data_IF_602348549362
#
_entry.id   IF_602348549362
#
_cell.length_a   1.000
_cell.length_b   1.000
_cell.length_c   1.000
_cell.angle_alpha   90.00
_cell.angle_beta   90.00
_cell.angle_gamma   90.00
#
_symmetry.space_group_name_H-M   'P 1'
#
loop_
_entity.id
_entity.type
_entity.pdbx_description
1 polymer ?
#
# COMPACT_ATOMS: atom_id res chain seq x y z
N UNK A 1 -33.19 -20.33 -1.84
CA UNK A 1 -32.83 -18.94 -1.73
C UNK A 1 -31.23 -19.13 -2.76
N UNK A 2 -30.43 -18.53 -3.31
CA UNK A 2 -29.39 -18.20 -3.67
C UNK A 2 -28.55 -17.19 -3.18
N UNK A 3 -28.13 -17.85 -2.21
CA UNK A 3 -27.09 -16.76 -1.72
C UNK A 3 -25.30 -16.34 -1.45
N UNK A 4 -24.93 -15.12 -2.17
CA UNK A 4 -23.85 -14.74 -2.51
C UNK A 4 -22.97 -14.65 -1.30
N UNK A 5 -21.73 -14.70 -1.49
CA UNK A 5 -20.47 -14.01 -0.29
C UNK A 5 -19.41 -13.41 -0.96
N UNK A 6 -19.10 -12.36 -0.02
CA UNK A 6 -17.83 -11.47 -0.17
C UNK A 6 -17.40 -11.44 0.81
N UNK A 7 -16.26 -11.29 0.83
CA UNK A 7 -15.00 -11.51 2.07
C UNK A 7 -14.77 -10.12 2.05
N UNK A 8 -13.98 -9.00 2.73
CA UNK A 8 -13.50 -8.14 3.04
C UNK A 8 -11.82 -8.08 3.89
N UNK A 9 -10.64 -8.04 3.85
CA UNK A 9 -10.29 -8.11 4.50
C UNK A 9 -9.77 -6.34 5.00
N UNK A 10 -11.36 -5.77 5.55
CA UNK A 10 -11.11 -4.36 6.74
C UNK A 10 -12.01 -4.53 7.27
N UNK A 11 -12.03 -4.13 8.69
CA UNK A 11 -13.07 -3.98 9.78
C UNK A 11 -14.09 -2.83 9.91
N UNK A 12 -14.02 -2.01 8.74
CA UNK A 12 -14.86 -0.58 8.57
C UNK A 12 -14.80 -0.42 7.44
N UNK A 13 -16.62 -0.10 7.23
CA UNK A 13 -17.15 -0.01 6.09
C UNK A 13 -18.13 1.15 5.86
N UNK A 14 -18.65 1.97 4.84
CA UNK A 14 -19.46 2.89 4.72
C UNK A 14 -20.77 2.61 4.42
N UNK A 15 -21.51 2.63 4.78
CA UNK A 15 -22.66 1.95 4.33
C UNK A 15 -23.70 3.07 4.04
N UNK A 16 -22.99 4.32 3.74
CA UNK A 16 -24.03 5.54 3.14
C UNK A 16 -24.33 5.87 1.85
N UNK A 17 -22.85 5.23 1.42
CA UNK A 17 -22.26 5.80 -0.36
C UNK A 17 -22.17 3.93 -1.15
N UNK A 18 -23.01 4.10 -2.29
CA UNK A 18 -22.86 2.21 -2.32
C UNK A 18 -21.87 2.39 -3.29
N UNK A 19 -21.33 3.68 -4.18
CA UNK A 19 -19.51 3.92 -4.85
C UNK A 19 -18.58 3.80 -3.93
N UNK A 20 -18.73 4.24 -2.36
CA UNK A 20 -17.55 4.28 -1.75
C UNK A 20 -17.40 2.89 -1.44
N UNK A 21 -18.80 1.95 -1.08
CA UNK A 21 -18.60 0.71 -0.37
C UNK A 21 -17.81 -0.37 -1.43
N UNK A 22 -18.38 -0.24 -2.80
CA UNK A 22 -17.76 -1.09 -4.22
C UNK A 22 -16.41 -0.80 -4.10
N UNK A 23 -16.22 0.31 -3.94
CA UNK A 23 -14.76 0.89 -4.07
C UNK A 23 -13.67 0.10 -3.07
N UNK A 24 -14.41 0.11 -1.88
CA UNK A 24 -13.42 -0.89 -0.78
C UNK A 24 -14.13 -2.26 -1.10
N UNK A 25 -14.68 -2.59 -1.41
CA UNK A 25 -14.78 -4.01 -1.52
C UNK A 25 -13.59 -4.36 -3.05
N UNK A 26 -13.61 -3.74 -3.75
CA UNK A 26 -13.03 -3.93 -5.39
C UNK A 26 -11.35 -3.56 -4.60
N UNK A 27 -10.88 -3.06 -3.57
CA UNK A 27 -9.62 -2.86 -3.02
C UNK A 27 -8.96 -3.78 -2.25
N UNK A 28 -10.03 -3.80 -0.99
CA UNK A 28 -10.06 -4.65 -0.14
C UNK A 28 -10.82 -6.46 -0.09
N UNK A 29 -11.58 -6.99 -1.10
CA UNK A 29 -12.11 -7.92 -1.65
C UNK A 29 -11.17 -9.61 -1.56
N UNK A 30 -11.29 -10.30 -0.69
CA UNK A 30 -10.20 -11.18 -0.45
C UNK A 30 -11.04 -13.02 -1.07
N UNK A 31 -10.22 -13.70 -1.03
CA UNK A 31 -10.81 -14.41 -1.16
C UNK A 31 -11.28 -15.52 -0.12
N UNK A 32 -12.20 -16.59 -0.05
CA UNK A 32 -12.65 -17.31 1.17
C UNK A 32 -11.51 -17.62 1.97
N UNK A 33 -11.31 -18.37 1.03
CA UNK A 33 -9.58 -19.23 2.00
C UNK A 33 -8.48 -18.40 2.63
N UNK A 34 -8.73 -16.65 2.05
CA UNK A 34 -8.01 -16.03 3.06
C UNK A 34 -8.16 -15.59 3.78
N UNK A 35 -9.79 -15.12 3.65
CA UNK A 35 -10.70 -14.50 4.76
C UNK A 35 -10.47 -15.65 5.70
N UNK A 36 -9.95 -17.20 5.58
CA UNK A 36 -10.70 -18.19 6.58
C UNK A 36 -9.01 -18.15 7.13
N UNK A 37 -7.85 -17.49 6.45
CA UNK A 37 -6.43 -17.51 6.92
C UNK A 37 -6.60 -16.46 8.07
N UNK A 38 -6.87 -15.48 7.08
CA UNK A 38 -6.72 -13.77 8.45
C UNK A 38 -7.61 -14.13 9.45
N UNK A 39 -8.68 -14.05 9.50
CA UNK A 39 -9.45 -14.32 10.76
C UNK A 39 -8.73 -15.06 12.04
N UNK A 40 -7.73 -16.11 11.70
CA UNK A 40 -6.99 -16.94 12.69
C UNK A 40 -6.10 -15.79 13.40
N UNK A 41 -5.73 -14.60 12.65
CA UNK A 41 -4.57 -13.66 12.92
C UNK A 41 -4.92 -12.37 13.90
N UNK A 42 -6.35 -13.13 14.58
CA UNK A 42 -6.97 -11.57 15.31
C UNK A 42 -7.58 -10.41 14.32
N UNK A 43 -7.16 -10.91 13.01
CA UNK A 43 -7.34 -9.42 12.29
C UNK A 43 -8.21 -9.30 11.62
N UNK A 44 -9.10 -8.15 12.26
CA UNK A 44 -10.92 -8.09 11.43
C UNK A 44 -10.97 -7.73 10.17
N UNK A 45 -11.91 -8.56 10.05
CA UNK A 45 -12.18 -9.10 8.59
C UNK A 45 -13.77 -8.73 8.16
N UNK A 46 -14.53 -8.27 7.71
CA UNK A 46 -16.06 -8.10 6.58
C UNK A 46 -16.17 -9.86 6.12
N UNK A 47 -17.52 -10.19 6.40
CA UNK A 47 -17.94 -11.34 5.38
C UNK A 47 -19.71 -10.07 4.99
N UNK A 48 -19.45 -10.34 3.89
CA UNK A 48 -21.12 -10.01 3.19
C UNK A 48 -21.79 -11.07 2.67
N UNK A 49 -22.81 -10.99 3.26
CA UNK A 49 -24.14 -11.99 2.84
C UNK A 49 -25.10 -10.98 1.56
N UNK A 50 -25.72 -11.61 0.66
CA UNK A 50 -26.60 -11.05 -0.63
C UNK A 50 -27.19 -12.48 -0.88
N UNK A 51 -28.72 -12.02 -0.59
CA UNK A 51 -30.13 -12.82 -0.96
C UNK A 51 -30.67 -12.47 -1.91
N UNK A 52 -31.44 -12.67 -2.88
CA UNK A 52 -31.72 -12.72 -3.65
C UNK A 52 -31.34 -10.80 -5.00
N UNK A 53 -29.67 -11.23 -4.59
CA UNK A 53 -29.14 -9.97 -5.41
C UNK A 53 -29.14 -9.13 -4.38
N UNK A 54 -29.68 -8.72 -3.45
CA UNK A 54 -29.47 -7.88 -2.24
C UNK A 54 -28.30 -8.09 -0.93
N UNK A 55 -28.11 -6.83 -0.49
CA UNK A 55 -27.39 -7.26 0.61
C UNK A 55 -28.38 -7.20 2.00
N UNK A 56 -28.22 -8.33 2.57
CA UNK A 56 -28.85 -8.81 3.58
C UNK A 56 -28.14 -8.91 4.78
N UNK A 57 -27.08 -8.83 4.69
CA UNK A 57 -26.48 -9.32 6.12
C UNK A 57 -24.91 -9.18 6.01
N UNK A 58 -24.25 -8.20 7.07
CA UNK A 58 -22.66 -7.87 6.77
C UNK A 58 -22.47 -8.16 8.68
N UNK A 59 -21.34 -9.09 8.65
CA UNK A 59 -20.46 -9.77 9.55
C UNK A 59 -19.29 -9.40 10.07
N UNK A 60 -18.76 -8.61 10.95
CA UNK A 60 -17.07 -8.45 11.35
C UNK A 60 -17.42 -10.04 12.45
N UNK A 61 -16.34 -10.07 11.76
CA UNK A 61 -15.88 -11.56 11.84
C UNK A 61 -14.13 -11.65 12.57
N UNK A 62 -13.45 -12.32 13.44
CA UNK A 62 -12.00 -12.18 13.73
C UNK A 62 -11.82 -13.05 14.76
N UNK A 63 -11.10 -14.20 15.78
CA UNK A 63 -11.14 -15.13 16.16
C UNK A 63 -11.83 -15.13 16.98
N UNK A 64 -12.24 -13.71 18.50
CA UNK A 64 -12.93 -13.89 18.98
C UNK A 64 -14.94 -13.07 19.26
N UNK A 65 -14.87 -12.74 17.62
CA UNK A 65 -15.87 -12.11 17.41
C UNK A 65 -16.73 -12.50 16.22
N UNK A 66 -17.50 -12.69 16.22
CA UNK A 66 -18.87 -12.91 15.10
C UNK A 66 -19.95 -12.03 15.27
N UNK A 67 -20.47 -10.44 14.72
CA UNK A 67 -21.05 -10.18 15.25
C UNK A 67 -21.60 -9.17 13.85
N UNK A 68 -22.92 -9.60 13.76
CA UNK A 68 -23.79 -8.91 12.85
C UNK A 68 -23.76 -7.13 12.74
N UNK A 69 -23.20 -6.79 11.77
CA UNK A 69 -23.57 -5.00 11.68
C UNK A 69 -24.85 -4.55 10.86
N UNK A 70 -25.19 -3.68 11.70
CA UNK A 70 -26.45 -3.03 11.20
C UNK A 70 -26.43 -2.64 9.70
N UNK A 71 -27.30 -2.94 9.07
CA UNK A 71 -27.04 -2.10 8.06
C UNK A 71 -28.10 -0.76 8.06
N UNK A 72 -27.54 0.20 7.22
CA UNK A 72 -28.36 1.06 6.95
C UNK A 72 -29.39 0.96 6.11
N UNK A 73 -30.65 2.17 6.16
CA UNK A 73 -31.91 2.09 5.14
C UNK A 73 -31.00 2.11 3.77
N UNK A 74 -29.87 2.68 3.37
CA UNK A 74 -29.30 2.87 2.05
C UNK A 74 -28.38 1.22 1.64
N UNK A 75 -28.07 0.60 2.70
CA UNK A 75 -26.88 -0.28 2.30
C UNK A 75 -28.21 -1.34 1.77
N UNK A 76 -29.53 -1.84 2.41
CA UNK A 76 -30.29 -2.47 2.08
C UNK A 76 -30.69 -2.71 0.64
N UNK A 77 -30.37 -1.68 -0.85
CA UNK A 77 -30.86 -1.24 -1.49
C UNK A 77 -29.58 -1.91 -2.32
N UNK A 78 -28.54 -2.24 -1.61
CA UNK A 78 -27.19 -2.65 -2.29
C UNK A 78 -27.05 -4.12 -3.03
N UNK A 79 -26.79 -3.41 -4.23
CA UNK A 79 -26.63 -5.26 -5.18
C UNK A 79 -25.50 -5.76 -5.26
N UNK A 80 -25.69 -7.19 -5.40
CA UNK A 80 -24.92 -7.62 -5.41
C UNK A 80 -23.78 -7.85 -6.75
N UNK A 81 -22.02 -7.85 -6.81
CA UNK A 81 -21.72 -7.55 -7.75
C UNK A 81 -20.21 -8.05 -8.25
N UNK A 82 -20.07 -8.91 -9.53
CA UNK A 82 -18.37 -9.33 -9.61
C UNK A 82 -17.23 -7.99 -8.64
N UNK A 83 -16.61 -8.85 -7.85
CA UNK A 83 -15.70 -7.65 -7.77
C UNK A 83 -14.21 -8.56 -7.87
N UNK A 84 -13.33 -7.85 -8.13
CA UNK A 84 -12.04 -8.19 -7.79
C UNK A 84 -11.26 -8.70 -6.58
N UNK A 85 -11.18 -10.05 -6.65
CA UNK A 85 -10.60 -10.38 -5.05
C UNK A 85 -9.08 -10.68 -5.50
N UNK A 86 -8.26 -10.41 -4.25
CA UNK A 86 -7.03 -9.89 -4.09
C UNK A 86 -6.84 -11.62 -2.82
N UNK A 87 -5.24 -11.85 -3.35
CA UNK A 87 -4.50 -12.60 -2.54
C UNK A 87 -3.74 -12.22 -1.88
N UNK A 88 -3.31 -11.88 -0.40
CA UNK A 88 -2.76 -11.50 0.47
C UNK A 88 -1.04 -12.02 0.25
N UNK A 89 -0.47 -11.34 0.38
CA UNK A 89 0.84 -11.83 0.52
C UNK A 89 1.95 -10.60 1.11
N UNK A 90 3.16 -11.59 2.26
CA UNK A 90 3.85 -10.54 2.81
C UNK A 90 5.08 -10.98 1.80
N UNK A 91 5.66 -9.44 1.83
CA UNK A 91 7.15 -9.08 1.56
C UNK A 91 8.15 -9.01 2.96
N UNK A 92 9.21 -10.20 2.39
CA UNK A 92 10.37 -10.54 3.70
C UNK A 92 11.24 -10.47 3.40
N UNK A 93 12.19 -9.64 3.87
CA UNK A 93 13.37 -9.38 3.69
C UNK A 93 13.98 -10.87 3.28
N UNK A 94 15.39 -10.78 2.65
CA UNK A 94 16.14 -12.64 2.45
C UNK A 94 17.30 -11.99 2.17
N UNK A 95 18.26 -13.08 2.50
CA UNK A 95 19.45 -12.81 1.65
C UNK A 95 19.38 -13.30 0.17
N UNK A 96 18.46 -13.71 -0.03
CA UNK A 96 18.61 -14.61 -1.54
C UNK A 96 18.45 -13.40 -2.41
N UNK A 97 19.39 -13.33 -3.72
CA UNK A 97 19.08 -12.52 -4.56
C UNK A 97 17.67 -12.18 -5.22
N UNK A 98 16.82 -11.76 -5.35
CA UNK A 98 15.36 -11.29 -5.95
C UNK A 98 15.24 -10.15 -6.95
N UNK A 99 14.09 -10.19 -8.20
CA UNK A 99 14.09 -9.26 -8.81
C UNK A 99 13.41 -8.22 -8.24
N UNK A 100 12.61 -8.33 -6.86
CA UNK A 100 11.87 -7.40 -5.96
C UNK A 100 12.88 -6.97 -4.87
N UNK A 101 13.28 -6.23 -4.88
CA UNK A 101 13.92 -5.30 -3.18
C UNK A 101 13.90 -3.96 -3.30
N UNK A 102 14.04 -3.76 -1.76
CA UNK A 102 14.19 -2.47 -1.14
C UNK A 102 15.15 -1.61 -1.21
N UNK A 103 15.39 -0.68 -1.32
CA UNK A 103 16.68 0.22 -1.56
C UNK A 103 17.30 0.05 -3.00
N UNK A 104 18.60 0.27 -3.69
CA UNK A 104 19.13 0.22 -4.51
C UNK A 104 20.14 -0.59 -5.06
N UNK A 105 20.23 -1.49 -6.08
CA UNK A 105 21.53 -2.03 -6.52
C UNK A 105 22.61 -1.19 -7.46
N UNK A 106 22.54 0.04 -7.61
CA UNK A 106 23.57 0.75 -8.19
C UNK A 106 23.61 0.89 -9.93
N UNK A 107 22.99 0.26 -10.31
CA UNK A 107 22.68 -0.27 -11.54
C UNK A 107 21.98 0.24 -11.83
N UNK A 108 21.06 0.78 -11.70
CA UNK A 108 19.62 1.17 -12.09
C UNK A 108 19.88 2.44 -12.65
N UNK A 109 19.00 2.74 -14.17
CA UNK A 109 19.07 3.63 -15.08
C UNK A 109 18.00 4.80 -14.90
N UNK A 110 17.10 4.15 -13.06
CA UNK A 110 16.19 5.60 -12.78
C UNK A 110 16.37 6.52 -12.78
N UNK A 111 15.67 7.43 -12.79
CA UNK A 111 16.25 8.76 -12.65
C UNK A 111 14.49 9.29 -11.59
N UNK A 112 14.88 9.45 -10.41
CA UNK A 112 13.75 10.23 -9.21
C UNK A 112 13.24 11.64 -10.00
N UNK A 113 11.89 11.84 -9.95
CA UNK A 113 11.09 12.44 -9.83
C UNK A 113 11.50 14.00 -10.07
N UNK A 114 11.92 14.92 -10.29
CA UNK A 114 11.91 16.31 -10.23
C UNK A 114 10.60 17.25 -10.00
N UNK A 115 10.83 18.11 -9.14
CA UNK A 115 9.56 19.00 -8.84
C UNK A 115 10.54 20.01 -8.12
N UNK A 116 9.61 21.12 -8.76
CA UNK A 116 9.49 22.78 -8.37
C UNK A 116 8.10 23.06 -7.23
N UNK A 117 7.47 21.63 -6.67
CA UNK A 117 6.34 21.91 -5.97
C UNK A 117 7.03 21.44 -4.58
N UNK A 118 7.75 20.34 -4.32
CA UNK A 118 7.99 19.60 -3.03
C UNK A 118 9.56 19.88 -3.34
N UNK A 119 9.78 20.63 -2.38
CA UNK A 119 11.26 21.13 -1.87
C UNK A 119 12.17 20.46 -0.83
N UNK A 120 12.52 19.05 -1.11
CA UNK A 120 12.96 17.91 -0.30
C UNK A 120 12.93 16.88 -1.79
N UNK A 121 14.56 16.07 -2.02
CA UNK A 121 14.49 14.84 -2.84
C UNK A 121 13.39 13.90 -3.24
N UNK A 122 13.49 13.35 -3.62
CA UNK A 122 12.88 12.45 -4.29
C UNK A 122 13.30 10.65 -3.85
N UNK A 123 13.53 9.93 -2.97
CA UNK A 123 14.59 8.67 -2.82
C UNK A 123 13.58 7.65 -3.61
N UNK A 124 14.44 6.43 -4.03
CA UNK A 124 14.24 5.63 -3.97
C UNK A 124 14.04 4.42 -2.91
N UNK A 125 12.89 3.95 -2.89
CA UNK A 125 12.38 3.53 -1.72
C UNK A 125 12.33 1.80 -2.19
N UNK A 126 11.86 1.33 -3.34
CA UNK A 126 12.09 0.25 -4.05
C UNK A 126 12.13 -0.63 -5.01
N UNK A 127 12.36 -1.17 -5.55
CA UNK A 127 12.22 -1.79 -7.05
C UNK A 127 10.63 -3.14 -7.05
N UNK A 128 10.19 -3.15 -7.54
CA UNK A 128 9.06 -4.34 -7.93
C UNK A 128 9.15 -4.82 -9.30
N UNK A 129 8.96 -6.34 -9.31
CA UNK A 129 9.09 -7.07 -10.97
C UNK A 129 8.15 -7.57 -10.90
N UNK A 130 7.89 -7.60 -12.43
CA UNK A 130 6.45 -8.39 -12.73
C UNK A 130 6.94 -9.54 -13.22
N UNK A 131 8.36 -10.25 -12.77
CA UNK A 131 8.50 -11.50 -12.57
C UNK A 131 7.85 -12.20 -11.51
N UNK A 132 7.28 -11.89 -10.49
CA UNK A 132 6.93 -11.88 -9.16
C UNK A 132 5.69 -11.97 -9.00
N UNK A 133 5.29 -13.04 -8.67
CA UNK A 133 3.42 -13.34 -9.33
C UNK A 133 2.29 -12.76 -8.73
N UNK A 134 2.72 -11.87 -7.46
CA UNK A 134 1.95 -10.93 -7.22
C UNK A 134 1.60 -9.72 -7.83
N UNK A 135 2.82 -9.35 -8.97
CA UNK A 135 2.90 -8.57 -9.57
C UNK A 135 2.78 -8.71 -11.23
N UNK A 136 2.46 -9.72 -11.55
CA UNK A 136 2.33 -10.28 -13.03
C UNK A 136 1.64 -9.44 -13.67
N UNK A 137 0.45 -9.11 -13.10
CA UNK A 137 -0.40 -8.10 -13.72
C UNK A 137 0.15 -6.21 -13.86
N UNK A 138 1.57 -5.99 -13.58
CA UNK A 138 2.07 -4.35 -13.73
C UNK A 138 2.21 -4.37 -15.05
N UNK A 139 2.20 -3.07 -15.32
CA UNK A 139 2.35 -2.82 -17.14
C UNK A 139 3.88 -2.36 -17.90
N UNK A 140 4.79 -2.84 -16.53
CA UNK A 140 5.98 -2.60 -16.69
C UNK A 140 6.86 -4.01 -16.50
N UNK A 141 8.22 -4.00 -16.76
CA UNK A 141 8.73 -5.03 -16.20
C UNK A 141 9.39 -5.03 -14.68
N UNK A 142 9.56 -3.66 -14.78
CA UNK A 142 9.86 -3.30 -12.83
C UNK A 142 9.05 -1.88 -13.12
N UNK A 143 8.88 -2.09 -11.69
CA UNK A 143 8.38 -0.27 -11.41
C UNK A 143 8.93 -0.08 -10.08
N UNK A 144 10.02 0.87 -10.34
CA UNK A 144 11.03 1.70 -9.49
C UNK A 144 9.70 2.75 -8.15
N UNK A 145 9.92 2.62 -6.96
CA UNK A 145 8.72 3.01 -5.97
C UNK A 145 9.85 4.15 -5.92
N UNK A 146 9.00 5.37 -5.85
CA UNK A 146 10.14 7.17 -4.93
C UNK A 146 8.97 7.62 -5.01
N UNK A 147 9.34 8.14 -3.01
CA UNK A 147 8.69 9.14 -2.31
C UNK A 147 9.73 10.00 -1.36
N UNK A 148 9.32 11.20 -1.49
CA UNK A 148 10.17 12.04 -1.20
C UNK A 148 9.97 11.90 0.84
N UNK A 149 10.79 11.46 1.03
CA UNK A 149 10.06 10.45 2.34
C UNK A 149 10.31 11.92 4.28
N UNK A 150 11.24 12.60 3.47
CA UNK A 150 11.43 13.82 4.40
C UNK A 150 10.04 15.31 4.02
N UNK A 151 9.17 15.06 3.49
CA UNK A 151 8.24 15.78 3.21
C UNK A 151 6.59 14.98 3.74
N UNK A 152 5.83 16.05 4.15
CA UNK A 152 4.75 15.47 4.54
C UNK A 152 3.48 16.20 3.55
N UNK A 153 3.11 15.44 3.31
CA UNK A 153 1.85 16.38 1.90
C UNK A 153 0.69 16.77 1.91
N UNK A 154 0.18 14.98 3.63
CA UNK A 154 -1.04 14.78 3.88
C UNK A 154 -2.38 14.21 2.72
N UNK A 155 -1.91 14.62 1.26
CA UNK A 155 -2.46 13.54 0.37
C UNK A 155 -2.12 12.77 -0.77
N UNK A 156 -1.97 12.26 -1.37
CA UNK A 156 -1.58 11.25 -2.39
C UNK A 156 -0.41 12.04 -3.23
N UNK A 157 0.63 11.78 -3.37
CA UNK A 157 1.65 11.83 -4.53
C UNK A 157 1.32 10.95 -5.72
N UNK A 158 0.70 11.59 -6.80
CA UNK A 158 0.52 11.13 -8.16
C UNK A 158 2.10 11.35 -9.03
N UNK A 159 2.09 10.31 -9.88
CA UNK A 159 3.70 10.09 -10.67
C UNK A 159 3.10 9.62 -11.60
N UNK A 160 3.62 10.16 -12.94
CA UNK A 160 2.88 9.49 -14.25
C UNK A 160 4.17 8.40 -14.46
N UNK A 161 4.20 7.34 -15.02
CA UNK A 161 5.23 6.37 -15.43
C UNK A 161 4.85 5.80 -16.65
N UNK A 162 4.39 7.06 -17.24
CA UNK A 162 4.18 6.65 -18.95
C UNK A 162 6.14 6.13 -19.41
N UNK A 163 6.94 7.13 -19.19
CA UNK A 163 8.55 6.62 -19.17
C UNK A 163 8.67 6.11 -17.96
N UNK A 164 8.94 4.53 -17.66
CA UNK A 164 8.90 4.11 -16.69
C UNK A 164 9.70 3.96 -15.68
N UNK A 165 11.08 4.71 -16.53
CA UNK A 165 12.46 4.65 -15.90
C UNK A 165 12.59 6.50 -15.53
N UNK A 166 11.64 7.17 -15.35
CA UNK A 166 11.46 8.55 -15.56
C UNK A 166 10.40 9.37 -15.30
N UNK A 167 9.65 8.84 -14.05
CA UNK A 167 8.71 9.26 -14.02
C UNK A 167 8.65 10.35 -13.76
N UNK A 168 6.76 11.37 -14.08
CA UNK A 168 6.75 12.78 -13.47
C UNK A 168 6.12 13.11 -12.21
N UNK A 169 5.89 13.63 -11.84
CA UNK A 169 5.16 14.15 -10.74
C UNK A 169 3.95 15.10 -11.61
N UNK A 170 2.68 14.86 -11.02
CA UNK A 170 1.68 15.47 -11.57
C UNK A 170 0.79 15.52 -10.33
N UNK A 171 -0.12 16.65 -10.71
CA UNK A 171 -0.98 17.29 -9.46
C UNK A 171 -0.25 18.67 -9.42
N UNK A 172 -1.05 19.18 -7.90
CA UNK A 172 -0.86 20.70 -7.48
C UNK A 172 -0.92 20.63 -6.00
N UNK A 173 0.44 20.38 -6.00
CA UNK A 173 0.83 20.06 -4.26
C UNK A 173 0.94 21.78 -3.57
N UNK A 174 0.09 21.63 -2.51
CA UNK A 174 -0.13 23.44 -2.38
C UNK A 174 0.22 23.11 -0.66
N UNK A 175 -0.14 22.18 0.30
CA UNK A 175 0.32 21.94 1.19
C UNK A 175 0.86 21.23 2.05
N UNK A 176 2.18 21.61 1.36
CA UNK A 176 3.53 20.28 1.84
C UNK A 176 4.01 20.91 3.33
N UNK A 177 4.15 19.87 4.39
CA UNK A 177 5.30 20.32 5.61
C UNK A 177 6.51 19.65 5.29
N UNK A 178 7.20 20.32 5.55
CA UNK A 178 8.84 20.03 5.83
C UNK A 178 9.53 19.94 7.25
N UNK A 179 9.10 18.74 8.14
CA UNK A 179 9.35 18.68 9.25
C UNK A 179 11.16 18.57 9.46
N UNK A 180 11.57 18.40 8.66
CA UNK A 180 13.13 18.76 8.67
C UNK A 180 13.53 19.62 7.73
N UNK A 181 12.62 20.54 7.86
CA UNK A 181 12.99 21.78 6.67
C UNK A 181 13.13 21.48 5.06
N UNK A 182 13.25 22.45 4.50
CA UNK A 182 13.40 22.35 3.06
C UNK A 182 15.19 21.39 2.64
N UNK A 183 15.06 21.00 1.91
CA UNK A 183 16.29 20.28 1.62
C UNK A 183 16.78 20.61 -0.51
N UNK A 184 17.97 20.23 -0.10
CA UNK A 184 18.36 20.35 -1.74
C UNK A 184 18.00 19.52 -2.23
N UNK A 185 17.05 19.51 -3.75
CA UNK A 185 15.77 18.46 -4.03
C UNK A 185 17.28 17.84 -4.86
N UNK A 186 18.36 18.40 -5.24
CA UNK A 186 19.55 17.20 -6.21
C UNK A 186 20.27 16.39 -4.50
N UNK A 187 19.92 16.44 -3.55
CA UNK A 187 21.06 15.81 -2.82
C UNK A 187 20.38 14.71 -2.87
N UNK A 188 21.29 13.16 -2.49
CA UNK A 188 21.42 11.96 -2.25
C UNK A 188 21.15 11.51 -1.00
N UNK A 189 20.20 10.54 -1.32
CA UNK A 189 19.95 9.57 -0.25
C UNK A 189 19.21 8.26 -0.56
N UNK A 190 20.36 7.26 -0.35
CA UNK A 190 20.55 6.10 -0.59
C UNK A 190 19.75 4.64 0.47
N UNK A 191 18.96 4.02 -0.36
CA UNK A 191 19.06 2.92 0.82
C UNK A 191 19.85 1.60 0.22
N UNK A 192 20.46 0.93 1.28
CA UNK A 192 21.02 -0.13 1.22
C UNK A 192 20.05 -1.48 0.47
N UNK A 193 20.16 -2.22 -0.78
CA UNK A 193 19.64 -3.19 -1.28
C UNK A 193 19.06 -4.49 -0.06
N UNK A 194 17.84 -4.54 -0.01
CA UNK A 194 17.52 -5.63 0.85
C UNK A 194 15.92 -6.15 -0.40
N UNK A 195 16.60 -7.69 -0.64
CA UNK A 195 16.35 -8.51 -1.01
C UNK A 195 14.46 -9.20 -0.46
N UNK A 196 14.03 -9.49 -1.55
CA UNK A 196 12.50 -9.30 -0.80
C UNK A 196 12.05 -10.88 -1.57
N UNK A 197 12.07 -11.51 -0.60
CA UNK A 197 11.06 -13.01 -0.96
C UNK A 197 9.30 -12.80 -0.89
N UNK A 198 8.42 -13.22 -1.20
CA UNK A 198 7.22 -13.08 -0.88
C UNK A 198 6.67 -14.70 -0.33
N UNK A 199 5.67 -14.70 0.90
CA UNK A 199 4.96 -15.68 1.03
C UNK A 199 3.18 -15.14 1.23
N UNK A 200 2.58 -16.37 0.76
CA UNK A 200 1.28 -16.04 0.74
C UNK A 200 0.58 -16.23 2.39
N UNK A 201 -0.35 -15.56 2.68
CA UNK A 201 -1.17 -15.44 4.03
C UNK A 201 -1.35 -17.26 4.15
N UNK A 202 -1.60 -17.85 3.37
CA UNK A 202 -1.91 -19.68 2.98
C UNK A 202 -0.97 -19.78 3.70
N UNK A 203 0.20 -19.82 3.20
CA UNK A 203 1.51 -20.60 3.80
C UNK A 203 2.03 -20.12 5.06
N UNK A 204 1.34 -19.56 5.71
CA UNK A 204 1.79 -19.47 7.36
C UNK A 204 1.19 -20.72 8.10
N UNK A 205 1.92 -22.21 8.04
CA UNK A 205 1.40 -23.01 8.99
C UNK A 205 1.19 -22.95 10.55
N UNK A 206 2.01 -21.75 10.99
CA UNK A 206 2.00 -21.62 12.61
C UNK A 206 1.82 -20.71 13.44
N UNK A 207 0.82 -20.62 14.35
CA UNK A 207 -0.03 -19.63 15.20
C UNK A 207 1.26 -18.31 15.82
N UNK A 208 2.43 -18.76 15.34
CA UNK A 208 3.65 -17.67 15.71
C UNK A 208 4.44 -17.02 14.83
N UNK A 209 4.03 -18.12 13.23
CA UNK A 209 4.51 -16.96 12.17
C UNK A 209 2.86 -15.94 11.59
N UNK A 210 1.74 -15.82 12.71
CA UNK A 210 0.75 -15.00 12.75
C UNK A 210 1.02 -13.85 13.88
N UNK A 211 2.07 -13.41 14.49
CA UNK A 211 2.45 -12.38 14.90
C UNK A 211 3.00 -11.23 13.98
N UNK A 212 2.37 -10.51 13.63
CA UNK A 212 2.50 -9.65 12.66
C UNK A 212 3.73 -8.68 12.78
N UNK A 213 4.21 -8.39 14.04
CA UNK A 213 4.93 -7.68 14.17
C UNK A 213 6.35 -8.04 13.90
N UNK A 214 7.16 -6.97 12.78
CA UNK A 214 8.35 -7.64 12.93
C UNK A 214 9.06 -8.11 11.70
N UNK A 215 8.60 -9.45 11.10
CA UNK A 215 8.83 -9.89 10.09
C UNK A 215 9.31 -9.95 8.80
N UNK A 216 7.91 -9.14 8.23
CA UNK A 216 8.01 -8.96 6.77
C UNK A 216 8.28 -7.09 6.99
N UNK A 217 8.64 -6.51 5.47
CA UNK A 217 8.82 -5.74 5.28
C UNK A 217 7.36 -4.45 4.61
N UNK A 218 6.75 -5.82 4.23
CA UNK A 218 5.67 -4.98 3.46
C UNK A 218 4.70 -5.93 2.79
N UNK A 219 3.56 -5.84 2.80
CA UNK A 219 1.84 -6.28 1.89
C UNK A 219 1.92 -6.17 0.54
N UNK A 220 0.97 -7.44 0.06
CA UNK A 220 0.68 -6.69 -1.13
C UNK A 220 -0.30 -7.21 -1.20
N UNK A 221 -1.11 -7.48 -2.48
CA UNK A 221 -2.79 -8.08 -2.33
C UNK A 221 -3.91 -7.07 -1.95
N UNK A 222 -3.71 -6.82 -0.73
CA UNK A 222 -4.87 -5.63 0.34
C UNK A 222 -3.87 -4.78 1.16
N UNK A 223 -4.43 -3.74 1.21
CA UNK A 223 -3.70 -2.47 1.91
C UNK A 223 -4.08 -2.73 3.39
N UNK A 224 -3.32 -2.76 4.09
CA UNK A 224 -3.18 -2.91 5.75
C UNK A 224 -3.41 -1.53 6.25
N UNK A 225 -4.55 -0.72 6.35
CA UNK A 225 -4.50 0.62 6.85
C UNK A 225 -4.32 1.17 8.12
N UNK A 226 -3.52 2.03 8.59
CA UNK A 226 -3.39 2.46 9.52
C UNK A 226 -4.52 3.58 10.07
N UNK A 227 -4.33 3.87 9.50
CA UNK A 227 -5.95 4.98 9.59
C UNK A 227 -6.47 4.46 8.77
N UNK A 228 -7.88 5.40 8.34
CA UNK A 228 -9.12 4.90 8.07
C UNK A 228 -8.60 4.89 6.42
N UNK A 229 -9.16 3.97 5.71
CA UNK A 229 -8.99 3.72 4.23
C UNK A 229 -9.01 5.05 3.11
N UNK A 230 -8.29 5.34 2.31
CA UNK A 230 -8.24 6.35 1.30
C UNK A 230 -7.50 5.46 -0.07
N UNK A 231 -8.98 5.37 -0.60
CA UNK A 231 -8.69 4.86 -1.89
C UNK A 231 -8.64 5.46 -3.03
N UNK A 232 -7.65 5.95 -3.85
CA UNK A 232 -7.38 7.00 -4.54
C UNK A 232 -8.08 6.61 -6.12
N UNK A 233 -8.57 7.67 -6.36
CA UNK A 233 -8.98 7.29 -7.77
C UNK A 233 -7.79 8.10 -9.24
N UNK A 234 -7.47 7.58 -10.05
CA UNK A 234 -6.70 8.16 -11.07
C UNK A 234 -7.18 9.85 -11.38
N UNK A 235 -6.05 10.79 -10.41
CA UNK A 235 -6.56 12.41 -11.64
C UNK A 235 -6.85 12.30 -12.80
N UNK A 236 -5.84 11.57 -13.48
CA UNK A 236 -5.76 11.75 -15.13
C UNK A 236 -7.35 11.14 -15.79
N UNK A 237 -7.71 9.98 -15.08
CA UNK A 237 -9.44 8.95 -15.80
C UNK A 237 -10.08 9.00 -14.95
N UNK A 238 -10.29 9.06 -13.42
CA UNK A 238 -11.17 8.99 -12.64
C UNK A 238 -11.03 7.86 -12.07
N UNK A 239 -10.84 6.66 -12.69
CA UNK A 239 -10.63 5.49 -12.34
C UNK A 239 -10.25 4.89 -11.29
N UNK A 240 -11.11 4.33 -10.51
CA UNK A 240 -10.28 3.15 -9.01
C UNK A 240 -9.03 3.01 -9.10
N UNK A 241 -7.94 3.57 -8.60
CA UNK A 241 -6.76 2.34 -8.75
C UNK A 241 -6.24 1.49 -7.95
N UNK A 242 -5.67 0.41 -8.46
CA UNK A 242 -5.34 -1.04 -8.21
C UNK A 242 -4.39 -0.70 -7.19
N UNK A 243 -4.53 -1.56 -5.88
CA UNK A 243 -3.06 -1.60 -5.20
C UNK A 243 -2.27 -2.45 -5.47
N UNK A 244 -0.62 -1.88 -4.95
CA UNK A 244 0.37 -1.98 -5.26
C UNK A 244 0.91 -3.38 -4.61
N UNK A 245 1.45 -2.46 -3.55
CA UNK A 245 2.04 -3.52 -2.19
C UNK A 245 1.94 -1.85 -1.59
N UNK A 246 2.59 -2.11 0.11
CA UNK A 246 2.84 -0.99 0.87
C UNK A 246 4.31 -1.75 1.77
N UNK A 247 5.11 -0.50 1.85
CA UNK A 247 5.75 -1.00 2.63
C UNK A 247 5.83 -0.48 4.08
N UNK A 248 6.42 -1.35 5.02
CA UNK A 248 6.51 -0.81 6.19
C UNK A 248 8.10 0.13 7.09
N UNK A 249 7.79 0.88 7.74
CA UNK A 249 9.01 1.52 8.38
C UNK A 249 9.92 0.17 9.10
N UNK A 250 10.98 0.59 8.75
CA UNK A 250 12.20 -0.83 8.92
C UNK A 250 13.33 -0.61 9.55
N UNK A 251 13.53 -1.27 10.41
CA UNK A 251 15.15 -0.70 11.27
C UNK A 251 16.17 -1.85 10.94
N UNK A 252 16.01 -2.62 9.69
CA UNK A 252 16.43 -3.00 8.97
C UNK A 252 17.19 -2.74 7.91
N UNK A 253 16.88 -2.15 7.27
CA UNK A 253 17.00 -1.08 5.78
C UNK A 253 17.34 0.02 5.97
N UNK A 254 18.69 -0.19 6.03
CA UNK A 254 19.77 1.28 6.48
C UNK A 254 20.01 1.85 5.41
N UNK A 255 20.53 3.12 5.57
CA UNK A 255 20.69 4.28 4.44
C UNK A 255 22.09 3.79 3.93
N UNK A 256 22.71 3.86 2.98
CA UNK A 256 23.97 3.60 2.50
C UNK A 256 25.04 4.55 2.39
N UNK A 257 24.08 6.00 1.43
CA UNK A 257 24.38 7.10 1.09
C UNK A 257 23.54 8.34 1.48
N UNK A 258 24.36 9.21 2.43
CA UNK A 258 23.28 10.73 2.25
C UNK A 258 24.27 11.42 2.15
N UNK A 259 23.75 12.82 1.61
CA UNK A 259 24.56 14.31 1.78
C UNK A 259 23.34 15.16 1.83
N UNK A 260 22.33 15.07 3.11
CA UNK A 260 21.31 15.33 3.36
C UNK A 260 21.59 16.06 4.94
N UNK A 261 21.15 17.57 4.78
CA UNK A 261 21.01 17.97 6.29
C UNK A 261 19.96 18.90 6.43
N UNK A 262 19.90 19.01 7.72
CA UNK A 262 18.75 19.46 8.32
C UNK A 262 19.72 20.36 10.18
N UNK A 263 19.21 21.25 10.17
CA UNK A 263 18.49 21.85 11.41
C UNK A 263 17.97 21.12 12.82
N UNK A 264 16.84 20.12 12.39
CA UNK A 264 16.97 19.62 13.42
C UNK A 264 16.81 18.33 13.97
N UNK A 265 17.12 18.67 15.54
CA UNK A 265 17.57 17.84 16.24
C UNK A 265 17.59 16.00 16.08
N UNK A 266 16.52 15.61 15.30
CA UNK A 266 15.97 14.69 15.11
C UNK A 266 15.99 13.96 13.78
N UNK A 267 16.74 14.38 12.67
CA UNK A 267 17.09 14.38 11.57
C UNK A 267 18.17 13.77 11.20
N UNK A 268 18.93 13.34 12.14
CA UNK A 268 20.11 12.57 12.46
C UNK A 268 20.02 10.83 12.77
N UNK A 269 19.01 10.63 13.41
CA UNK A 269 17.73 9.69 13.45
C UNK A 269 17.41 9.36 12.24
N UNK A 270 16.35 9.69 11.77
CA UNK A 270 15.61 9.70 10.92
C UNK A 270 16.22 9.45 9.53
N UNK A 271 17.27 9.54 9.38
CA UNK A 271 18.78 9.86 8.10
C UNK A 271 19.13 8.43 8.13
N UNK A 272 19.17 7.73 9.01
CA UNK A 272 20.02 6.40 9.29
C UNK A 272 19.21 5.21 8.97
N UNK A 273 18.17 5.28 8.30
CA UNK A 273 17.21 3.93 7.81
C UNK A 273 16.01 4.19 7.36
N UNK A 274 15.28 3.24 6.98
CA UNK A 274 13.94 3.69 6.33
C UNK A 274 12.93 3.75 6.92
N UNK A 275 12.35 5.11 7.25
CA UNK A 275 11.21 5.51 8.22
C UNK A 275 10.24 5.97 7.18
N UNK A 276 9.03 5.63 7.64
CA UNK A 276 8.04 7.08 7.05
C UNK A 276 7.12 7.88 8.35
N UNK A 277 7.51 8.78 8.84
CA UNK A 277 7.10 9.52 9.66
C UNK A 277 6.80 8.66 11.24
N UNK A 278 7.82 7.99 11.79
CA UNK A 278 7.63 7.38 12.49
C UNK A 278 7.62 5.84 12.33
N UNK A 279 6.31 5.26 12.78
CA UNK A 279 6.38 3.76 12.59
C UNK A 279 5.40 4.01 11.36
N UNK A 280 5.02 4.75 10.35
CA UNK A 280 4.14 4.55 9.33
C UNK A 280 4.25 3.85 8.58
N UNK A 281 3.60 3.78 7.31
CA UNK A 281 3.70 2.50 6.29
C UNK A 281 3.28 3.77 5.05
N UNK A 282 4.63 3.41 3.58
CA UNK A 282 4.33 3.99 2.45
C UNK A 282 3.12 2.96 1.68
N UNK A 283 2.03 2.88 1.00
CA UNK A 283 0.62 3.08 0.73
C UNK A 283 1.39 2.82 -1.36
N UNK A 284 1.10 2.07 -2.00
CA UNK A 284 1.92 2.08 -3.27
C UNK A 284 -0.12 1.65 -4.12
N UNK A 285 -0.32 2.60 -5.11
CA UNK A 285 -1.27 2.58 -5.87
C UNK A 285 -1.41 2.46 -7.27
N UNK A 286 -1.67 1.85 -8.98
CA UNK A 286 -1.20 1.89 -10.02
C UNK A 286 -2.93 2.11 -10.44
N UNK A 287 -2.88 2.87 -12.13
CA UNK A 287 -4.14 2.75 -12.65
C UNK A 287 -3.33 2.25 -13.77
N UNK A 288 -3.19 1.34 -14.22
CA UNK A 288 -2.36 0.36 -15.30
C UNK A 288 -2.30 0.78 -16.83
N UNK A 289 -3.82 1.59 -16.97
CA UNK A 289 -4.04 1.79 -18.16
C UNK A 289 -2.96 3.32 -18.85
N UNK A 290 -3.53 4.43 -17.96
CA UNK A 290 -2.94 5.99 -18.00
C UNK A 290 -1.57 5.57 -17.47
N UNK A 291 -0.73 4.89 -16.46
CA UNK A 291 0.42 4.56 -16.10
C UNK A 291 0.59 5.64 -14.90
N UNK A 292 -0.48 5.93 -14.05
CA UNK A 292 -0.33 6.70 -13.07
C UNK A 292 -0.49 5.75 -11.64
N UNK A 293 1.01 5.96 -10.93
CA UNK A 293 0.80 5.70 -9.66
C UNK A 293 0.68 6.37 -8.92
N UNK A 294 -0.16 6.15 -7.78
CA UNK A 294 -0.68 7.09 -6.40
C UNK A 294 -0.09 6.28 -5.03
N UNK A 295 0.88 7.74 -4.05
CA UNK A 295 1.81 7.11 -3.08
C UNK A 295 0.84 8.17 -2.12
N UNK A 296 1.05 7.18 -0.91
CA UNK A 296 0.90 8.33 0.28
C UNK A 296 1.38 7.23 1.70
N UNK A 297 1.74 8.36 2.81
CA UNK A 297 2.36 7.58 4.09
C UNK A 297 1.47 8.09 4.93
N UNK A 298 1.08 6.40 5.49
CA UNK A 298 0.19 7.09 6.66
C UNK A 298 1.12 6.27 8.00
N UNK A 299 0.47 7.05 9.07
CA UNK A 299 1.28 7.32 10.59
C UNK A 299 0.58 7.10 11.54
N UNK A 300 0.29 6.79 12.65
CA UNK A 300 -0.63 6.47 13.86
C UNK A 300 -0.32 8.29 14.43
#
# INVERSE_FOLDING_TARGET
>A
MNSKYQYISESSVNLDSEDEFRNLINTQGIFEDEFSAKIKTQSPSLQLKYDNDYLTQIRYVDQLNNINIKLTNSAKSFRYFKNKRNRINFLIPTEKESNSFIGEDGTSKFTTPKSNLIEVPFQIIAKISRKDEPFSWLPFEELYITYPIFSGTGEFIFLNYSEPLSPKLIGNYKNINYPFGKMDTAGIHKFNRTNLTIKSIKDLNEDEDLDFEHWYAGISGVPFWIQHPEIPKCPKTGNLMRFVCQFNTSESVKVSQSNLKSEEDNFTQYNKKLRFWGSGSLYVFIEPISKVVGLIIQDT
#
